data_IF_831944147635
#
_entry.id   IF_831944147635
#
_cell.length_a   1.000
_cell.length_b   1.000
_cell.length_c   1.000
_cell.angle_alpha   90.00
_cell.angle_beta   90.00
_cell.angle_gamma   90.00
#
_symmetry.space_group_name_H-M   'P 1'
#
loop_
_entity.id
_entity.type
_entity.pdbx_description
1 polymer ?
#
# COMPACT_ATOMS: atom_id res chain seq x y z
N UNK A 1 -28.16 14.87 18.71
CA UNK A 1 -27.19 14.41 17.70
C UNK A 1 -26.10 14.17 18.27
N UNK A 2 -25.78 13.05 18.06
CA UNK A 2 -24.25 12.85 18.67
C UNK A 2 -23.80 13.14 17.47
N UNK A 3 -22.09 13.83 18.20
CA UNK A 3 -21.19 14.33 17.52
C UNK A 3 -20.37 12.97 17.12
N UNK A 4 -20.17 12.42 16.36
CA UNK A 4 -19.64 11.28 15.70
C UNK A 4 -18.50 12.26 15.10
N UNK A 5 -17.42 11.41 16.07
CA UNK A 5 -16.14 12.10 15.54
C UNK A 5 -15.33 11.48 14.62
N UNK A 6 -15.19 12.17 13.83
CA UNK A 6 -14.25 11.51 12.60
C UNK A 6 -13.12 10.67 12.41
N UNK A 7 -13.67 9.46 12.09
CA UNK A 7 -12.77 8.02 11.84
C UNK A 7 -11.05 9.15 11.50
N UNK A 8 -10.34 9.10 11.75
CA UNK A 8 -8.58 9.17 12.06
C UNK A 8 -8.43 8.07 11.43
N UNK A 9 -7.47 8.52 10.18
CA UNK A 9 -6.88 7.78 9.23
C UNK A 9 -5.74 8.30 8.66
N UNK A 10 -4.35 7.13 9.10
CA UNK A 10 -3.01 7.81 8.80
C UNK A 10 -2.87 6.57 7.37
N UNK A 11 -2.56 7.21 6.41
CA UNK A 11 -1.73 6.77 5.31
C UNK A 11 -0.69 6.52 5.17
N UNK A 12 0.18 5.92 5.02
CA UNK A 12 1.56 5.81 4.45
C UNK A 12 2.43 5.31 3.40
N UNK A 13 2.75 6.05 2.82
CA UNK A 13 3.27 5.65 1.50
C UNK A 13 1.97 6.79 0.69
N UNK A 14 1.98 7.94 1.08
CA UNK A 14 0.91 8.84 0.92
C UNK A 14 1.11 9.84 -0.48
N UNK A 15 2.41 9.93 -0.62
CA UNK A 15 2.95 10.64 -2.16
C UNK A 15 3.10 9.51 -2.99
N UNK A 16 2.63 8.31 -2.58
CA UNK A 16 3.09 7.01 -3.89
C UNK A 16 1.58 7.49 -4.95
N UNK A 17 2.06 6.13 -6.06
CA UNK A 17 1.08 6.47 -6.78
C UNK A 17 -0.61 6.34 -6.39
N UNK A 18 -0.64 5.06 -5.42
CA UNK A 18 -2.28 4.94 -5.49
C UNK A 18 -2.62 5.22 -3.80
N UNK A 19 -1.39 6.02 -3.09
CA UNK A 19 -1.42 6.69 -1.63
C UNK A 19 -2.22 7.92 -1.98
N UNK A 20 -2.05 8.48 -3.31
CA UNK A 20 -2.39 10.06 -3.71
C UNK A 20 -4.09 9.69 -3.59
N UNK A 21 -4.27 8.68 -4.23
CA UNK A 21 -5.92 8.56 -5.29
C UNK A 21 -6.52 7.96 -3.58
N UNK A 22 -5.87 7.01 -2.71
CA UNK A 22 -6.70 6.84 -1.33
C UNK A 22 -6.48 8.32 -0.17
N UNK A 23 -6.05 8.91 -0.45
CA UNK A 23 -6.35 10.20 0.17
C UNK A 23 -6.97 10.96 0.50
N UNK A 24 -7.40 11.04 -0.97
CA UNK A 24 -8.69 11.93 -2.07
C UNK A 24 -10.13 11.39 -1.52
N UNK A 25 -9.89 9.98 -1.59
CA UNK A 25 -10.92 8.73 -1.67
C UNK A 25 -11.87 9.30 0.30
N UNK A 26 -10.28 8.90 0.81
CA UNK A 26 -11.10 9.09 2.48
C UNK A 26 -11.46 10.80 2.72
N UNK A 27 -10.45 11.76 1.92
CA UNK A 27 -10.78 13.24 2.51
C UNK A 27 -12.47 13.11 1.85
N UNK A 28 -12.78 12.58 0.40
CA UNK A 28 -14.33 12.87 0.28
C UNK A 28 -15.29 12.03 1.30
N UNK A 29 -14.83 10.84 2.25
CA UNK A 29 -15.85 10.22 3.00
C UNK A 29 -15.92 10.76 4.17
N UNK A 30 -15.29 12.04 4.59
CA UNK A 30 -15.32 12.66 5.45
C UNK A 30 -14.23 12.09 6.49
N UNK A 31 -13.58 11.70 6.52
CA UNK A 31 -12.45 11.03 7.30
C UNK A 31 -11.18 12.30 7.32
N UNK A 32 -10.74 12.13 8.93
CA UNK A 32 -9.74 12.83 9.14
C UNK A 32 -7.97 12.53 8.64
N UNK A 33 -7.85 12.59 7.54
CA UNK A 33 -6.56 12.08 6.92
C UNK A 33 -5.63 12.79 7.86
N UNK A 34 -4.25 11.96 7.91
CA UNK A 34 -2.91 11.89 7.94
C UNK A 34 -1.86 10.85 6.77
N UNK A 35 -1.64 11.92 6.34
CA UNK A 35 -1.13 11.77 5.10
C UNK A 35 0.61 11.49 5.44
N UNK A 36 1.09 10.54 5.38
CA UNK A 36 2.93 10.19 5.82
C UNK A 36 3.57 9.84 4.92
N UNK A 37 4.28 10.75 4.86
CA UNK A 37 5.62 9.88 3.54
C UNK A 37 7.06 10.94 4.26
N UNK A 38 7.84 9.87 3.31
CA UNK A 38 9.42 10.35 3.64
C UNK A 38 9.85 11.96 3.04
N UNK A 39 9.03 12.22 2.44
CA UNK A 39 9.28 13.25 1.66
C UNK A 39 7.88 14.73 1.79
N UNK A 40 7.98 15.69 1.72
CA UNK A 40 6.73 16.57 1.09
C UNK A 40 5.98 16.46 0.28
N UNK A 41 4.70 16.02 0.56
CA UNK A 41 3.59 15.45 -0.73
C UNK A 41 3.06 16.79 -0.98
N UNK A 42 3.46 17.29 -2.67
CA UNK A 42 3.09 19.01 -2.93
C UNK A 42 1.64 18.09 -3.48
N UNK A 43 0.76 19.40 -3.36
CA UNK A 43 -1.05 19.18 -3.61
C UNK A 43 -1.72 18.26 -2.85
N UNK A 44 -1.11 17.88 -1.40
CA UNK A 44 -1.57 16.97 -0.31
C UNK A 44 -2.91 17.58 0.32
N UNK A 45 -3.97 16.95 -0.40
CA UNK A 45 -5.12 17.48 0.27
C UNK A 45 -5.54 16.87 1.66
N UNK A 46 -5.04 15.98 2.05
CA UNK A 46 -4.82 15.59 3.33
C UNK A 46 -5.39 16.30 4.59
N UNK A 47 -6.42 16.40 5.60
CA UNK A 47 -6.58 17.08 7.00
C UNK A 47 -4.82 17.30 7.40
N UNK A 48 -3.84 16.60 7.59
CA UNK A 48 -2.36 16.38 7.91
C UNK A 48 -1.41 16.30 7.08
N UNK A 49 0.06 16.78 6.90
CA UNK A 49 1.09 16.13 6.18
C UNK A 49 2.11 15.38 7.83
N UNK A 50 2.27 14.71 7.25
CA UNK A 50 3.71 14.32 8.55
C UNK A 50 4.77 13.85 7.61
N UNK A 51 5.98 14.45 7.35
CA UNK A 51 7.16 13.56 6.93
C UNK A 51 7.96 13.37 7.55
N UNK A 52 8.23 12.09 7.40
CA UNK A 52 8.94 11.19 8.83
C UNK A 52 9.48 9.52 8.10
N UNK A 53 10.35 9.00 8.37
CA UNK A 53 10.82 7.66 8.29
C UNK A 53 10.32 7.20 9.34
N UNK A 54 9.30 6.06 8.64
CA UNK A 54 8.26 5.48 9.54
C UNK A 54 8.92 4.07 9.71
N UNK A 55 10.45 4.42 9.03
CA UNK A 55 11.20 2.69 9.58
C UNK A 55 12.37 3.34 10.54
N UNK A 56 12.45 4.11 11.27
CA UNK A 56 12.95 4.86 12.35
C UNK A 56 13.46 3.79 13.49
N UNK A 57 12.59 2.83 13.50
CA UNK A 57 12.78 2.30 14.37
C UNK A 57 12.20 2.82 16.12
N UNK A 58 11.45 4.11 15.59
CA UNK A 58 11.22 4.45 16.96
C UNK A 58 9.98 3.81 17.28
N UNK A 59 9.44 3.98 19.08
CA UNK A 59 8.82 3.15 19.54
C UNK A 59 7.50 4.14 19.93
N UNK A 60 7.57 5.19 19.52
CA UNK A 60 6.48 6.27 19.81
C UNK A 60 6.15 6.74 18.68
N UNK A 61 6.30 5.96 17.62
CA UNK A 61 6.16 6.03 16.27
C UNK A 61 4.48 6.78 15.83
N UNK A 62 3.85 5.78 17.48
CA UNK A 62 2.28 6.01 16.89
C UNK A 62 1.60 6.92 17.45
N UNK A 63 1.64 7.83 18.28
CA UNK A 63 1.85 8.78 18.86
C UNK A 63 2.31 9.81 17.72
N UNK A 64 3.46 9.80 17.19
CA UNK A 64 4.32 10.92 16.24
C UNK A 64 3.30 10.53 15.19
N UNK A 65 2.92 10.00 14.74
CA UNK A 65 1.89 9.91 13.58
C UNK A 65 0.33 10.41 14.04
N UNK A 66 0.18 10.81 14.95
CA UNK A 66 -1.05 11.45 15.96
C UNK A 66 -2.44 10.72 16.08
N UNK A 67 -1.65 9.09 16.61
CA UNK A 67 -2.45 7.99 16.97
C UNK A 67 -3.54 7.87 16.26
N UNK A 68 -3.60 7.02 15.19
CA UNK A 68 -4.43 6.74 14.18
C UNK A 68 -5.82 6.33 15.13
N UNK A 69 -6.84 6.01 13.88
CA UNK A 69 -8.07 5.16 14.79
C UNK A 69 -7.36 3.66 13.61
N UNK A 70 -7.19 3.85 12.10
CA UNK A 70 -7.26 3.10 11.18
C UNK A 70 -5.16 3.29 10.77
N UNK A 71 -4.83 2.47 10.00
CA UNK A 71 -3.89 2.83 9.46
C UNK A 71 -3.89 1.91 7.95
N UNK A 72 -3.77 2.66 6.96
CA UNK A 72 -3.72 2.22 5.77
C UNK A 72 -2.15 2.32 5.31
N UNK A 73 -1.54 1.03 5.10
CA UNK A 73 0.04 1.24 5.38
C UNK A 73 0.37 0.62 3.79
N UNK A 74 0.68 1.87 2.95
CA UNK A 74 0.96 1.38 1.38
C UNK A 74 2.33 1.90 1.11
N UNK A 75 3.19 2.40 2.15
CA UNK A 75 4.88 2.63 2.10
C UNK A 75 5.32 0.86 1.59
N UNK A 76 6.10 1.23 0.40
CA UNK A 76 7.15 0.06 0.09
C UNK A 76 7.77 0.58 -0.37
N UNK A 77 9.38 0.31 -0.80
CA UNK A 77 10.54 0.53 -1.86
C UNK A 77 10.49 -0.33 -3.04
N UNK A 78 10.40 0.20 -3.79
CA UNK A 78 11.01 -0.57 -5.03
C UNK A 78 10.04 -1.22 -5.43
N UNK A 79 8.72 -1.00 -5.34
CA UNK A 79 7.49 -1.44 -5.73
C UNK A 79 7.37 -2.28 -7.38
N UNK A 80 8.33 -1.72 -8.28
CA UNK A 80 8.36 -1.86 -9.99
C UNK A 80 9.79 -2.40 -10.34
N UNK A 81 9.98 -2.94 -9.34
CA UNK A 81 12.00 -3.72 -9.16
C UNK A 81 11.56 -4.83 -8.45
N UNK A 82 10.81 -5.83 -9.01
CA UNK A 82 10.48 -6.95 -8.33
C UNK A 82 11.15 -7.81 -7.51
N UNK A 83 12.52 -7.62 -8.32
CA UNK A 83 13.79 -8.40 -7.92
C UNK A 83 14.78 -7.62 -6.95
N UNK A 84 14.65 -6.86 -6.88
CA UNK A 84 15.31 -5.75 -5.48
C UNK A 84 15.32 -6.15 -4.28
N UNK A 85 16.85 -6.56 -3.56
CA UNK A 85 17.07 -7.45 -2.30
C UNK A 85 16.39 -6.63 -1.63
N UNK A 86 16.28 -5.57 -1.39
CA UNK A 86 15.51 -4.43 -0.67
C UNK A 86 13.96 -4.74 -0.23
N UNK A 87 13.49 -5.51 -0.77
CA UNK A 87 12.22 -6.46 -0.30
C UNK A 87 12.21 -6.93 1.04
N UNK A 88 13.58 -7.61 0.99
CA UNK A 88 13.77 -8.75 1.91
C UNK A 88 14.71 -8.19 3.00
N UNK A 89 15.61 -6.88 2.61
CA UNK A 89 15.89 -6.10 3.46
C UNK A 89 14.94 -5.30 4.43
N UNK A 90 13.95 -5.20 4.05
CA UNK A 90 13.41 -4.32 4.64
C UNK A 90 11.85 -4.73 5.35
N UNK A 91 12.17 -6.38 4.98
CA UNK A 91 10.62 -6.83 5.78
C UNK A 91 11.05 -6.90 7.51
N UNK A 92 12.15 -6.86 8.19
CA UNK A 92 11.90 -6.48 9.47
C UNK A 92 11.61 -5.44 9.95
N UNK A 93 11.84 -3.74 9.41
CA UNK A 93 11.48 -3.01 9.46
C UNK A 93 9.84 -2.66 9.23
N UNK A 94 9.47 -3.28 8.48
CA UNK A 94 7.86 -2.87 8.26
C UNK A 94 7.19 -4.19 9.47
N UNK A 95 7.58 -5.22 10.09
CA UNK A 95 7.28 -6.13 11.09
C UNK A 95 7.65 -4.91 12.19
N UNK A 96 9.01 -4.14 12.35
CA UNK A 96 9.02 -3.42 13.48
C UNK A 96 8.09 -2.11 13.64
N UNK A 97 7.55 -1.38 12.39
CA UNK A 97 6.86 -0.48 12.22
C UNK A 97 5.28 -0.96 12.41
N UNK A 98 5.37 -1.94 12.40
CA UNK A 98 3.51 -1.97 12.46
C UNK A 98 3.52 -3.09 14.05
N UNK A 99 4.29 -3.06 14.43
CA UNK A 99 4.56 -3.64 15.74
C UNK A 99 4.55 -2.47 17.18
N UNK A 100 5.03 -1.66 16.70
CA UNK A 100 5.03 -0.37 17.34
C UNK A 100 3.96 0.44 17.45
N UNK A 101 3.02 0.69 15.66
CA UNK A 101 1.74 1.03 15.86
C UNK A 101 0.80 0.47 16.86
N UNK A 102 0.70 -1.40 16.65
CA UNK A 102 -0.46 -1.57 17.42
C UNK A 102 0.17 -1.70 19.48
N UNK A 103 1.42 -1.82 19.35
CA UNK A 103 1.70 -1.54 20.89
C UNK A 103 1.55 -0.16 21.46
N UNK A 104 1.23 0.89 20.40
CA UNK A 104 0.75 1.87 21.17
C UNK A 104 -0.54 2.40 20.85
N UNK A 105 -1.09 1.42 20.42
CA UNK A 105 -3.02 1.64 20.62
C UNK A 105 -3.13 1.38 19.39
N UNK A 106 -2.84 1.27 18.23
CA UNK A 106 -4.03 1.00 16.63
C UNK A 106 -4.79 0.19 16.95
N UNK A 107 -5.88 0.56 16.09
CA UNK A 107 -6.85 -0.53 15.92
C UNK A 107 -7.47 -1.34 14.80
N UNK A 108 -6.80 -1.22 14.17
CA UNK A 108 -7.36 -1.51 12.76
C UNK A 108 -5.87 -0.86 11.81
N UNK A 109 -5.48 -2.31 11.08
CA UNK A 109 -4.71 -2.16 9.99
C UNK A 109 -4.76 -3.17 8.97
N UNK A 110 -5.01 -1.58 7.96
CA UNK A 110 -5.21 -2.08 6.26
C UNK A 110 -3.91 -1.91 5.63
N UNK A 111 -3.22 -3.59 5.08
CA UNK A 111 -2.00 -3.32 4.60
C UNK A 111 -2.01 -3.37 3.29
N UNK A 112 -1.43 -2.77 2.17
CA UNK A 112 -1.57 -3.18 0.78
C UNK A 112 -0.35 -4.64 0.86
N UNK A 113 -1.25 -5.86 -0.27
CA UNK A 113 -1.02 -6.50 -0.57
C UNK A 113 -0.44 -6.56 -2.01
N UNK A 114 -0.16 -7.60 -2.57
CA UNK A 114 0.01 -7.79 -4.23
C UNK A 114 -0.60 -8.87 -4.97
N UNK A 115 -0.98 -8.79 -5.61
CA UNK A 115 -1.03 -10.18 -6.64
C UNK A 115 -0.39 -11.23 -7.21
N UNK A 116 1.61 -10.34 -6.88
CA UNK A 116 2.58 -11.27 -7.00
C UNK A 116 2.78 -12.57 -5.54
N UNK A 117 2.05 -12.48 -4.67
CA UNK A 117 2.01 -13.47 -3.58
C UNK A 117 1.46 -14.57 -4.06
N UNK A 118 0.22 -14.70 -4.79
CA UNK A 118 -0.14 -15.94 -5.24
C UNK A 118 0.88 -16.38 -6.98
N UNK A 119 1.49 -15.53 -7.02
CA UNK A 119 2.39 -16.09 -8.18
C UNK A 119 1.89 -16.26 -9.66
N UNK A 120 2.37 -17.12 -10.62
CA UNK A 120 1.48 -17.78 -11.55
C UNK A 120 0.41 -18.33 -11.16
N UNK A 121 -1.36 -18.11 -11.95
CA UNK A 121 -2.18 -18.99 -11.28
C UNK A 121 -3.37 -18.79 -12.45
N UNK A 122 -3.43 -19.79 -13.05
CA UNK A 122 -4.84 -19.93 -13.61
C UNK A 122 -5.83 -20.55 -13.12
N UNK A 123 -7.21 -19.45 -13.77
CA UNK A 123 -8.20 -20.00 -12.93
C UNK A 123 -8.53 -18.78 -11.65
N UNK A 124 -9.87 -18.99 -10.92
CA UNK A 124 -10.32 -18.05 -10.24
C UNK A 124 -9.53 -18.07 -9.31
N UNK A 125 -8.99 -16.68 -8.48
CA UNK A 125 -8.00 -16.43 -6.97
C UNK A 125 -8.81 -15.97 -6.45
N UNK A 126 -9.17 -16.79 -5.25
CA UNK A 126 -9.87 -16.40 -4.15
C UNK A 126 -8.82 -16.82 -2.78
N UNK A 127 -9.21 -16.79 -1.19
CA UNK A 127 -8.45 -17.03 -0.13
C UNK A 127 -7.78 -17.97 0.18
N UNK A 128 -8.21 -18.65 -0.52
CA UNK A 128 -7.74 -20.79 0.06
C UNK A 128 -6.74 -20.97 -1.78
N UNK A 129 -6.43 -19.79 -2.69
CA UNK A 129 -5.57 -19.97 -3.38
C UNK A 129 -4.02 -20.11 -2.98
N UNK A 130 -3.35 -21.60 -3.04
CA UNK A 130 -1.77 -21.35 -2.79
C UNK A 130 -0.81 -19.84 -2.68
N UNK A 131 -0.14 -19.32 -1.84
CA UNK A 131 0.45 -18.54 -2.50
C UNK A 131 2.08 -19.19 -3.03
N UNK A 132 2.52 -18.69 -4.57
CA UNK A 132 3.55 -19.04 -4.56
C UNK A 132 4.28 -17.70 -5.35
N UNK A 133 4.70 -16.93 -4.41
CA UNK A 133 5.57 -15.75 -4.90
C UNK A 133 6.74 -16.36 -5.99
N UNK A 134 7.22 -15.68 -6.92
CA UNK A 134 8.33 -15.78 -7.86
C UNK A 134 8.96 -14.49 -7.95
N UNK A 135 9.26 -14.02 -7.02
CA UNK A 135 9.95 -12.49 -7.05
C UNK A 135 9.93 -12.55 -5.28
N UNK A 136 11.06 -11.78 -5.44
CA UNK A 136 11.47 -10.90 -4.43
C UNK A 136 10.67 -10.21 -3.56
N UNK A 137 9.96 -9.21 -4.50
CA UNK A 137 8.90 -8.51 -3.77
C UNK A 137 7.53 -9.55 -3.48
N UNK A 138 6.67 -10.48 -3.95
CA UNK A 138 5.95 -11.43 -3.33
C UNK A 138 6.25 -11.84 -2.30
N UNK A 139 7.71 -12.41 -2.53
CA UNK A 139 8.09 -13.27 -1.05
C UNK A 139 8.11 -12.26 0.26
N UNK A 140 8.56 -11.58 0.04
CA UNK A 140 8.52 -10.34 0.84
C UNK A 140 7.32 -10.02 1.16
N UNK A 141 6.44 -9.51 0.37
CA UNK A 141 4.94 -9.17 0.72
C UNK A 141 4.13 -10.36 1.63
N UNK A 142 4.12 -11.67 1.02
CA UNK A 142 3.65 -13.24 1.53
C UNK A 142 4.25 -13.54 2.88
N UNK A 143 5.30 -13.56 2.88
CA UNK A 143 6.06 -13.01 4.57
C UNK A 143 5.68 -12.08 5.44
N UNK A 144 5.53 -10.69 5.09
CA UNK A 144 4.85 -9.56 5.75
C UNK A 144 3.49 -10.44 6.61
N UNK A 145 2.61 -10.73 5.26
CA UNK A 145 1.08 -11.07 4.75
C UNK A 145 1.07 -12.56 6.34
N UNK A 146 1.69 -12.96 6.56
CA UNK A 146 1.68 -14.23 7.60
C UNK A 146 2.80 -14.08 9.10
N UNK A 147 3.37 -13.35 8.94
CA UNK A 147 4.12 -12.70 9.71
C UNK A 147 2.90 -11.50 10.76
N UNK A 148 2.35 -10.81 9.90
CA UNK A 148 1.33 -9.70 10.73
C UNK A 148 0.13 -11.29 11.62
N UNK A 149 -0.67 -12.01 10.70
CA UNK A 149 -1.29 -12.45 10.99
C UNK A 149 -1.23 -13.61 12.63
N UNK A 150 0.35 -13.56 12.44
CA UNK A 150 0.98 -14.25 13.95
C UNK A 150 0.99 -12.97 14.76
N UNK A 151 0.79 -11.95 14.57
CA UNK A 151 1.48 -10.41 15.59
C UNK A 151 0.33 -10.23 15.76
N UNK A 152 -1.02 -10.05 15.25
CA UNK A 152 -2.42 -9.52 15.49
C UNK A 152 -3.14 -10.68 16.49
N UNK A 153 -2.93 -11.78 16.39
CA UNK A 153 -2.90 -12.50 17.68
C UNK A 153 -2.85 -12.60 19.00
N UNK A 154 -1.89 -11.80 19.11
CA UNK A 154 -1.27 -11.07 20.34
C UNK A 154 -1.77 -9.68 21.15
N UNK A 155 -2.85 -9.02 19.71
CA UNK A 155 -3.47 -8.04 19.87
C UNK A 155 -4.95 -7.93 19.65
N UNK A 156 -5.74 -8.77 20.30
CA UNK A 156 -7.18 -9.78 20.33
C UNK A 156 -8.35 -8.66 19.56
N UNK A 157 -7.75 -7.03 20.47
CA UNK A 157 -8.79 -5.86 20.09
C UNK A 157 -8.39 -5.12 18.73
N UNK A 158 -7.31 -5.52 18.06
CA UNK A 158 -6.98 -4.86 16.86
C UNK A 158 -7.32 -5.95 15.58
N UNK A 159 -7.89 -5.28 14.25
CA UNK A 159 -8.44 -5.78 13.49
C UNK A 159 -7.38 -5.30 12.57
N UNK A 160 -6.69 -6.66 11.64
CA UNK A 160 -5.92 -7.15 10.12
C UNK A 160 -6.80 -7.33 9.14
N UNK A 161 -5.93 -6.19 7.87
CA UNK A 161 -6.88 -6.49 6.71
C UNK A 161 -5.88 -6.54 5.94
N UNK A 162 -5.90 -7.56 4.57
CA UNK A 162 -4.81 -7.73 3.43
C UNK A 162 -5.39 -7.57 2.13
N UNK A 163 -4.97 -6.18 1.81
CA UNK A 163 -5.46 -5.98 0.74
C UNK A 163 -4.42 -6.07 -0.51
N UNK A 164 -4.63 -7.39 -1.24
CA UNK A 164 -4.14 -7.64 -2.18
C UNK A 164 -4.64 -7.18 -3.35
N UNK A 165 -3.58 -6.11 -3.90
CA UNK A 165 -3.66 -5.26 -5.04
C UNK A 165 -3.54 -6.19 -6.59
N UNK A 166 -4.17 -6.31 -7.47
CA UNK A 166 -4.40 -7.04 -8.94
C UNK A 166 -3.56 -5.38 -9.93
N UNK A 167 -3.62 -5.60 -10.99
CA UNK A 167 -3.23 -4.78 -11.62
C UNK A 167 -4.32 -3.44 -11.71
N UNK A 168 -4.13 -1.98 -10.61
CA UNK A 168 -4.92 -0.84 -10.75
C UNK A 168 -4.28 -0.03 -11.74
N UNK A 169 -5.63 0.45 -12.24
CA UNK A 169 -6.02 1.07 -13.38
C UNK A 169 -6.52 2.68 -12.84
N UNK A 170 -5.30 3.64 -12.72
CA UNK A 170 -6.43 4.96 -13.15
C UNK A 170 -6.09 6.06 -14.04
N UNK A 171 -6.44 7.28 -13.83
CA UNK A 171 -6.79 8.37 -14.66
C UNK A 171 -5.38 8.86 -14.97
N UNK A 172 -4.72 8.18 -14.18
CA UNK A 172 -3.22 9.31 -14.42
C UNK A 172 -2.30 9.10 -15.30
N UNK A 173 -2.15 10.12 -16.52
CA UNK A 173 -1.17 10.02 -17.79
C UNK A 173 0.30 10.08 -17.28
N UNK A 174 0.33 10.50 -15.95
CA UNK A 174 1.85 10.73 -15.28
C UNK A 174 2.59 8.85 -14.61
N UNK A 175 1.41 7.80 -14.81
CA UNK A 175 1.73 6.71 -14.74
C UNK A 175 3.13 6.10 -15.09
N UNK A 176 3.46 4.65 -14.28
CA UNK A 176 4.52 3.63 -14.82
C UNK A 176 3.45 2.48 -15.36
N UNK A 177 2.11 2.62 -15.34
CA UNK A 177 1.32 1.34 -16.11
C UNK A 177 1.51 1.59 -17.50
N UNK A 178 1.06 -0.05 -18.59
CA UNK A 178 0.88 0.10 -18.97
C UNK A 178 -0.12 1.19 -19.95
N UNK A 179 -1.61 1.13 -19.47
CA UNK A 179 -2.29 2.50 -19.51
C UNK A 179 -1.94 3.69 -19.75
N UNK A 180 -0.88 4.19 -18.54
CA UNK A 180 -0.28 5.15 -18.36
C UNK A 180 0.62 6.05 -19.49
N UNK A 181 1.18 4.59 -19.93
CA UNK A 181 2.13 4.58 -21.04
C UNK A 181 1.48 4.89 -22.54
N UNK A 182 0.34 4.10 -22.95
CA UNK A 182 -0.50 4.53 -24.07
C UNK A 182 -1.32 5.87 -24.07
N UNK A 183 -1.64 6.19 -23.18
CA UNK A 183 -2.02 7.86 -22.95
C UNK A 183 -0.91 8.74 -23.15
N UNK A 184 0.37 8.44 -22.88
CA UNK A 184 1.33 9.01 -23.40
C UNK A 184 1.82 9.14 -24.27
N UNK A 185 2.03 8.35 -25.34
CA UNK A 185 2.19 7.67 -26.43
C UNK A 185 1.31 8.77 -27.25
N UNK A 186 0.45 8.63 -26.83
CA UNK A 186 -1.11 9.32 -27.73
C UNK A 186 -0.98 10.56 -27.76
N UNK A 187 -0.61 11.35 -26.57
CA UNK A 187 -0.39 12.47 -26.30
C UNK A 187 0.74 13.40 -26.50
N UNK A 188 2.14 12.55 -27.01
CA UNK A 188 3.07 12.66 -27.68
C UNK A 188 3.14 12.47 -29.03
N UNK A 189 1.68 12.23 -30.00
CA UNK A 189 1.44 11.86 -31.05
C UNK A 189 1.89 11.08 -31.93
N UNK A 190 2.20 9.73 -31.19
CA UNK A 190 2.91 8.28 -31.38
C UNK A 190 1.78 7.72 -32.18
N UNK A 191 1.99 7.39 -33.31
CA UNK A 191 0.74 6.87 -34.29
C UNK A 191 0.39 5.26 -33.55
N UNK A 192 1.55 4.39 -33.24
CA UNK A 192 1.39 3.15 -32.56
C UNK A 192 2.41 2.87 -31.42
N UNK A 193 2.35 1.75 -30.53
CA UNK A 193 2.52 1.84 -28.92
C UNK A 193 3.07 0.49 -29.09
N UNK A 194 4.36 0.04 -28.99
CA UNK A 194 4.78 -1.37 -29.19
C UNK A 194 4.34 -2.45 -27.71
N UNK A 195 3.80 -3.14 -28.19
CA UNK A 195 3.60 -4.37 -27.23
C UNK A 195 4.43 -5.50 -27.40
N UNK A 196 5.16 -6.58 -26.35
CA UNK A 196 5.61 -7.60 -26.54
C UNK A 196 5.27 -8.82 -27.65
N UNK A 197 4.65 -9.59 -26.74
CA UNK A 197 3.51 -10.74 -27.50
C UNK A 197 2.24 -10.63 -27.29
N UNK A 198 1.58 -9.33 -27.07
CA UNK A 198 0.28 -9.31 -27.40
C UNK A 198 -0.25 -10.46 -26.51
N UNK A 199 0.13 -11.60 -25.84
CA UNK A 199 -0.14 -13.09 -25.24
C UNK A 199 -0.54 -12.78 -23.90
N UNK A 200 0.30 -11.73 -23.71
CA UNK A 200 0.22 -11.62 -21.75
C UNK A 200 -1.46 -11.37 -21.51
N UNK A 201 -1.74 -12.09 -20.34
CA UNK A 201 -2.83 -11.81 -19.25
C UNK A 201 -3.04 -11.08 -17.96
N UNK A 202 -4.05 -9.96 -17.98
CA UNK A 202 -3.83 -9.14 -17.02
C UNK A 202 -5.02 -9.61 -15.84
N UNK A 203 -4.88 -9.23 -14.77
CA UNK A 203 -6.47 -9.44 -14.34
C UNK A 203 -6.44 -7.61 -13.88
N UNK A 204 -7.38 -6.55 -14.96
CA UNK A 204 -7.22 -5.24 -13.91
C UNK A 204 -8.62 -4.61 -13.04
N UNK A 205 -7.70 -4.22 -12.24
CA UNK A 205 -8.94 -3.31 -11.30
C UNK A 205 -8.86 -2.13 -11.85
#
# INVERSE_FOLDING_TARGET
>A
MENSRQLKVLVTGAGGYIGRFAVNALMKRNCYVIAADIRPIEGCTASEQIVCDIFSGDKDIFAKLGSPDVLLHMAWLDGFKHNSPRHIEYLPKHMEFLRNMLDGGLKQAAVMGTMHEAGYHEGVIDENTPCNPLSYYGIAKNALRQAMAVLFKDHPDAVMQWLRAYYIIGDDIHGNSIFSKICQAEADGKETFPFTSGKDKYDFI
#
